data_IF_917411494873
#
_entry.id   IF_917411494873
#
_cell.length_a   1.000
_cell.length_b   1.000
_cell.length_c   1.000
_cell.angle_alpha   90.00
_cell.angle_beta   90.00
_cell.angle_gamma   90.00
#
_symmetry.space_group_name_H-M   'P 1'
#
loop_
_entity.id
_entity.type
_entity.pdbx_description
1 polymer ?
#
# COMPACT_ATOMS: atom_id res chain seq x y z
N UNK A 1 14.98 16.76 3.29
CA UNK A 1 14.14 15.52 2.83
C UNK A 1 12.99 16.00 2.26
N UNK A 2 12.88 15.29 1.18
CA UNK A 2 11.23 15.25 0.43
C UNK A 2 9.97 14.42 1.31
N UNK A 3 9.78 15.14 1.86
CA UNK A 3 8.03 14.28 2.80
C UNK A 3 7.36 13.52 2.31
N UNK A 4 8.04 12.17 1.75
CA UNK A 4 7.48 11.79 0.84
C UNK A 4 7.43 9.85 0.87
N UNK A 5 6.68 9.00 1.09
CA UNK A 5 6.55 7.37 1.39
C UNK A 5 5.56 6.80 0.33
N UNK A 6 5.52 5.86 0.35
CA UNK A 6 5.14 4.93 -1.03
C UNK A 6 3.91 4.23 -0.15
N UNK A 7 3.29 3.81 -1.43
CA UNK A 7 2.11 3.08 -1.18
C UNK A 7 1.99 1.88 -1.93
N UNK A 8 2.11 0.44 -1.90
CA UNK A 8 1.92 -0.36 -2.85
C UNK A 8 0.73 -1.34 -2.69
N UNK A 9 -0.75 -1.24 -3.55
CA UNK A 9 -1.91 -1.82 -3.36
C UNK A 9 -1.97 -2.76 -4.45
N UNK A 10 -2.44 -4.04 -3.76
CA UNK A 10 -2.73 -5.09 -4.78
C UNK A 10 -4.64 -5.29 -4.79
N UNK A 11 -5.19 -4.75 -5.79
CA UNK A 11 -6.33 -4.83 -5.37
C UNK A 11 -7.08 -6.00 -5.51
N UNK A 12 -6.66 -7.09 -5.87
CA UNK A 12 -7.29 -8.75 -5.98
C UNK A 12 -6.97 -9.34 -4.75
N UNK A 13 -5.96 -8.92 -4.17
CA UNK A 13 -5.87 -9.48 -1.84
C UNK A 13 -7.50 -9.48 -1.68
N UNK A 14 -7.38 -10.25 -0.72
CA UNK A 14 -8.44 -10.70 0.21
C UNK A 14 -9.67 -11.26 -0.53
N UNK A 15 -9.55 -11.51 -2.22
CA UNK A 15 -10.93 -12.42 -2.92
C UNK A 15 -10.78 -13.53 -3.00
N UNK A 16 -9.95 -14.35 -2.11
CA UNK A 16 -10.17 -15.73 -2.17
C UNK A 16 -11.45 -16.78 -1.93
N UNK A 17 -11.52 -17.54 -3.13
CA UNK A 17 -12.57 -18.05 -3.41
C UNK A 17 -12.99 -18.99 -2.33
N UNK A 18 -12.24 -19.78 -1.52
CA UNK A 18 -12.32 -20.22 -0.12
C UNK A 18 -13.06 -19.51 1.06
N UNK A 19 -13.40 -18.44 1.15
CA UNK A 19 -14.19 -17.41 1.88
C UNK A 19 -15.85 -17.45 1.06
N UNK A 20 -15.90 -17.32 -0.11
CA UNK A 20 -17.06 -17.50 -0.88
C UNK A 20 -17.80 -18.78 0.00
N UNK A 21 -17.33 -19.68 0.44
CA UNK A 21 -17.98 -21.33 0.49
C UNK A 21 -18.08 -20.77 1.94
N UNK A 22 -17.27 -20.09 2.58
CA UNK A 22 -16.99 -20.21 4.11
C UNK A 22 -17.88 -18.89 5.12
N UNK A 23 -18.89 -18.15 4.31
CA UNK A 23 -19.61 -17.04 4.56
C UNK A 23 -18.29 -16.34 5.66
N UNK A 24 -17.19 -15.99 5.27
CA UNK A 24 -16.40 -14.85 6.06
C UNK A 24 -16.40 -13.81 5.54
N UNK A 25 -16.17 -12.91 6.24
CA UNK A 25 -16.74 -11.18 5.33
C UNK A 25 -15.27 -11.13 4.84
N UNK A 26 -15.61 -10.81 3.07
CA UNK A 26 -14.76 -10.48 2.37
C UNK A 26 -14.25 -8.81 2.61
N UNK A 27 -13.06 -8.06 2.12
CA UNK A 27 -13.15 -7.03 2.51
C UNK A 27 -13.20 -6.27 0.78
N UNK A 28 -13.79 -4.98 0.66
CA UNK A 28 -14.64 -5.09 -0.30
C UNK A 28 -13.57 -3.83 -0.66
N UNK A 29 -13.62 -3.48 -2.00
CA UNK A 29 -13.31 -2.46 -2.96
C UNK A 29 -13.44 -1.05 -2.19
N UNK A 30 -14.65 -0.52 -1.34
CA UNK A 30 -14.69 0.13 -0.45
C UNK A 30 -13.68 0.08 0.96
N UNK A 31 -13.83 -0.68 1.19
CA UNK A 31 -12.88 -1.04 2.74
C UNK A 31 -11.32 -0.85 2.32
N UNK A 32 -10.73 -1.22 0.87
CA UNK A 32 -9.97 -0.96 0.46
C UNK A 32 -9.33 0.30 0.33
N UNK A 33 -10.24 1.24 -0.34
CA UNK A 33 -10.22 2.82 -0.50
C UNK A 33 -10.21 3.24 1.14
N UNK A 34 -11.19 3.26 1.89
CA UNK A 34 -11.51 3.60 3.31
C UNK A 34 -9.66 3.27 3.58
N UNK A 35 -9.29 1.95 3.58
CA UNK A 35 -7.42 2.01 4.36
C UNK A 35 -6.98 2.84 3.91
N UNK A 36 -6.83 2.78 1.98
CA UNK A 36 -5.60 3.63 1.67
C UNK A 36 -5.73 5.42 2.21
N UNK A 37 -7.11 5.61 1.86
CA UNK A 37 -7.49 7.29 2.14
C UNK A 37 -7.11 7.50 3.61
N UNK A 38 -7.24 6.54 4.83
CA UNK A 38 -7.04 6.81 6.36
C UNK A 38 -5.31 6.71 6.47
N UNK A 39 -4.59 5.70 5.80
CA UNK A 39 -3.19 5.83 6.08
C UNK A 39 -2.48 7.39 5.08
N UNK A 40 -2.96 7.93 3.82
CA UNK A 40 -2.89 9.01 3.32
C UNK A 40 -3.20 10.36 4.34
N UNK A 41 -4.55 10.21 4.74
CA UNK A 41 -4.45 10.98 5.67
C UNK A 41 -3.64 11.40 7.18
N UNK A 42 -3.46 10.17 7.52
CA UNK A 42 -2.65 9.36 8.61
C UNK A 42 -1.00 10.11 8.74
N UNK A 43 -0.43 9.84 6.96
CA UNK A 43 0.69 10.38 6.82
C UNK A 43 0.58 11.78 6.75
N UNK A 44 -0.58 12.41 6.11
CA UNK A 44 -0.23 13.91 5.67
C UNK A 44 -0.46 14.85 7.40
N UNK A 45 -1.16 13.94 8.03
CA UNK A 45 -1.17 14.97 9.55
C UNK A 45 0.58 15.16 9.96
N UNK A 46 1.24 13.72 9.58
CA UNK A 46 2.81 14.36 10.33
C UNK A 46 3.48 15.06 8.78
N UNK A 47 3.44 15.67 8.35
CA UNK A 47 3.67 15.78 7.00
C UNK A 47 4.35 15.45 5.63
N UNK A 48 3.74 14.45 5.30
CA UNK A 48 3.96 13.83 4.19
C UNK A 48 3.07 14.58 3.02
N UNK A 49 3.68 14.97 2.07
CA UNK A 49 2.64 15.83 0.83
C UNK A 49 3.00 14.69 -0.60
N UNK A 50 3.95 14.22 -0.43
CA UNK A 50 4.30 13.50 -1.76
C UNK A 50 4.09 11.54 -1.13
N UNK A 51 3.31 10.90 -2.25
CA UNK A 51 3.05 9.36 -2.16
C UNK A 51 3.38 8.96 -3.56
N UNK A 52 4.22 8.03 -3.31
CA UNK A 52 4.88 6.99 -4.77
C UNK A 52 3.65 6.08 -4.69
N UNK A 53 2.91 5.26 -5.66
CA UNK A 53 2.09 4.88 -5.44
C UNK A 53 2.31 4.08 -6.70
N UNK A 54 2.00 2.83 -6.59
CA UNK A 54 2.24 1.52 -7.78
C UNK A 54 0.53 1.89 -8.57
N UNK A 55 0.41 2.16 -10.30
CA UNK A 55 -0.85 1.88 -11.02
C UNK A 55 -1.56 0.47 -10.95
N UNK A 56 -2.60 0.98 -10.68
CA UNK A 56 -3.76 -0.56 -10.55
C UNK A 56 -4.96 -0.63 -11.12
N UNK A 57 -5.46 -1.64 -11.37
CA UNK A 57 -6.68 -1.31 -12.30
C UNK A 57 -8.25 -1.22 -11.31
N UNK A 58 -8.01 -1.13 -10.65
CA UNK A 58 -9.51 -0.87 -9.83
C UNK A 58 -9.32 0.47 -9.12
N UNK A 59 -8.51 1.49 -9.43
CA UNK A 59 -7.91 2.97 -8.94
C UNK A 59 -8.31 3.60 -7.71
N UNK A 60 -7.68 2.01 -6.47
CA UNK A 60 -8.24 2.63 -4.89
C UNK A 60 -7.07 3.49 -5.21
N UNK A 61 -5.78 3.82 -5.10
CA UNK A 61 -5.24 5.36 -4.60
C UNK A 61 -5.82 6.11 -5.33
N UNK A 62 -6.40 6.52 -6.17
CA UNK A 62 -6.95 7.45 -7.19
C UNK A 62 -7.88 7.71 -6.59
N UNK A 63 -9.12 7.05 -6.20
CA UNK A 63 -10.15 7.07 -5.46
C UNK A 63 -10.06 7.45 -3.95
N UNK A 64 -9.00 7.17 -3.18
CA UNK A 64 -9.14 7.71 -1.78
C UNK A 64 -8.57 8.61 -2.19
N UNK A 65 -7.66 9.23 -2.75
CA UNK A 65 -6.85 10.81 -3.13
C UNK A 65 -7.85 11.91 -3.81
N UNK A 66 -8.71 11.15 -4.97
CA UNK A 66 -8.94 12.40 -5.70
C UNK A 66 -10.14 13.18 -4.67
N UNK A 67 -10.50 13.79 -3.54
CA UNK A 67 -11.00 14.56 -2.92
C UNK A 67 -10.08 15.57 -1.71
N UNK A 68 -9.11 15.00 -1.86
CA UNK A 68 -7.72 15.23 -1.02
C UNK A 68 -7.10 16.72 -1.33
N UNK A 69 -6.70 17.51 -0.74
CA UNK A 69 -6.05 19.10 -1.49
C UNK A 69 -4.86 18.23 -0.81
N UNK A 70 -3.59 19.30 -1.77
CA UNK A 70 -2.44 19.22 -1.30
C UNK A 70 -1.31 18.18 -0.79
N UNK A 71 -2.29 17.24 -1.74
CA UNK A 71 -1.37 16.25 -2.35
C UNK A 71 -1.10 16.32 -3.73
N UNK A 72 0.59 15.59 -3.41
CA UNK A 72 1.16 14.51 -5.00
C UNK A 72 0.95 13.04 -4.91
N UNK A 73 0.50 12.65 -6.07
CA UNK A 73 1.03 11.24 -6.01
C UNK A 73 1.28 11.19 -7.62
N UNK A 74 2.36 10.15 -7.13
CA UNK A 74 3.12 9.59 -8.36
C UNK A 74 3.28 8.13 -8.69
N UNK A 75 2.72 8.00 -9.39
CA UNK A 75 2.61 6.90 -10.22
C UNK A 75 3.86 6.08 -10.70
N UNK A 76 4.51 4.67 -9.87
CA UNK A 76 5.76 4.87 -10.25
C UNK A 76 5.76 3.84 -11.58
N UNK A 77 4.88 3.13 -11.98
CA UNK A 77 4.86 2.18 -13.37
C UNK A 77 3.94 2.70 -14.28
N UNK A 78 4.19 2.97 -15.59
CA UNK A 78 3.64 2.80 -16.46
C UNK A 78 2.60 1.70 -17.31
N UNK A 79 2.88 0.73 -17.23
CA UNK A 79 2.45 -0.32 -17.37
C UNK A 79 2.15 -1.74 -16.71
N UNK A 80 1.45 -2.60 -16.83
CA UNK A 80 1.04 -3.61 -16.01
C UNK A 80 0.84 -5.35 -16.85
N UNK A 81 1.49 -5.93 -15.94
CA UNK A 81 1.53 -7.36 -16.67
C UNK A 81 0.28 -7.76 -15.86
N UNK A 82 -0.34 -7.19 -14.60
CA UNK A 82 -1.14 -8.22 -14.21
C UNK A 82 -1.34 -9.36 -13.05
N UNK A 83 -0.07 -9.36 -12.96
CA UNK A 83 0.69 -10.36 -12.15
C UNK A 83 1.13 -10.10 -11.12
N UNK A 84 1.70 -11.05 -10.32
CA UNK A 84 2.27 -10.36 -8.40
C UNK A 84 3.81 -9.92 -9.00
N UNK A 85 3.91 -9.89 -10.78
CA UNK A 85 5.33 -9.34 -11.17
C UNK A 85 5.16 -7.69 -11.07
N UNK A 86 3.99 -7.51 -10.76
CA UNK A 86 3.44 -5.69 -10.71
C UNK A 86 4.04 -5.09 -9.19
N UNK A 87 3.58 -5.99 -8.58
CA UNK A 87 4.54 -5.90 -6.89
C UNK A 87 5.66 -5.73 -6.60
N UNK A 88 6.28 -6.48 -7.68
CA UNK A 88 7.58 -6.89 -7.38
C UNK A 88 8.83 -5.51 -8.20
N UNK A 89 7.62 -5.05 -9.14
CA UNK A 89 8.27 -3.98 -10.27
C UNK A 89 7.94 -2.38 -9.30
N UNK A 90 7.48 -2.36 -9.05
CA UNK A 90 6.66 -1.15 -7.96
C UNK A 90 7.83 -1.18 -7.18
N UNK A 91 7.98 -2.04 -6.41
CA UNK A 91 8.90 -1.70 -4.87
C UNK A 91 10.57 -1.90 -5.62
N UNK A 92 10.80 -2.07 -6.57
CA UNK A 92 12.06 -1.91 -7.26
C UNK A 92 12.38 -0.56 -7.69
N UNK A 93 11.24 0.01 -8.45
CA UNK A 93 10.92 1.31 -8.50
C UNK A 93 10.93 2.00 -7.80
N UNK A 94 10.11 1.99 -6.41
CA UNK A 94 9.92 3.20 -5.49
C UNK A 94 11.75 3.03 -4.82
N UNK A 95 12.42 1.89 -4.66
CA UNK A 95 13.13 1.78 -4.45
C UNK A 95 14.51 3.03 -5.00
N UNK A 96 14.25 2.50 -6.32
CA UNK A 96 15.20 3.42 -7.78
C UNK A 96 14.77 4.77 -7.32
N UNK A 97 14.01 5.10 -7.05
CA UNK A 97 13.12 6.83 -7.02
C UNK A 97 13.46 7.22 -5.38
N UNK A 98 14.42 6.19 -4.76
CA UNK A 98 14.94 6.77 -3.16
C UNK A 98 13.51 7.25 -2.51
N UNK A 99 12.38 6.22 -2.31
CA UNK A 99 11.33 6.43 -1.49
C UNK A 99 11.96 5.60 -0.26
N UNK A 100 11.95 6.18 1.31
CA UNK A 100 12.28 5.49 1.94
C UNK A 100 11.86 4.37 2.94
N UNK A 101 9.70 4.48 2.44
CA UNK A 101 9.51 3.06 3.18
C UNK A 101 8.19 3.33 2.64
N UNK A 102 7.38 2.34 2.69
CA UNK A 102 6.44 2.11 2.04
C UNK A 102 5.35 1.20 3.14
N UNK A 103 4.08 1.66 2.65
CA UNK A 103 2.93 0.72 3.15
C UNK A 103 2.25 -0.26 2.00
N UNK A 104 2.02 -1.24 2.62
CA UNK A 104 1.89 -2.44 1.34
C UNK A 104 0.27 -2.82 1.76
N UNK A 105 -0.73 -2.68 0.72
CA UNK A 105 -1.99 -3.11 1.18
C UNK A 105 -2.05 -4.79 0.37
N UNK A 106 -1.85 -5.87 0.96
CA UNK A 106 -2.12 -6.94 0.30
C UNK A 106 -2.05 -8.22 1.27
N UNK A 107 -1.85 -9.17 0.87
CA UNK A 107 -1.53 -10.92 1.43
C UNK A 107 -0.07 -11.08 1.17
N UNK A 108 0.30 -12.37 1.85
CA UNK A 108 1.29 -12.71 2.29
C UNK A 108 1.94 -12.83 0.40
N UNK A 109 1.30 -13.07 -0.14
CA UNK A 109 1.69 -13.04 -1.45
C UNK A 109 2.51 -11.77 -2.02
N UNK A 110 1.27 -10.90 -1.50
CA UNK A 110 1.99 -9.28 -2.37
C UNK A 110 2.77 -9.27 -1.10
N UNK A 111 3.17 -9.28 -0.29
CA UNK A 111 4.25 -8.88 0.60
C UNK A 111 5.60 -9.44 0.51
N UNK A 112 5.46 -11.03 -0.25
CA UNK A 112 6.53 -11.69 -0.85
C UNK A 112 6.92 -10.79 -2.03
N UNK A 113 5.72 -10.41 -2.80
CA UNK A 113 6.79 -10.27 -3.92
C UNK A 113 6.83 -8.73 -3.70
N UNK A 114 6.69 -8.02 -2.75
CA UNK A 114 7.10 -6.46 -2.53
C UNK A 114 8.74 -6.94 -2.18
N UNK A 115 9.34 -7.64 -1.10
CA UNK A 115 10.35 -8.16 -0.58
C UNK A 115 11.45 -8.85 -2.11
N UNK A 116 11.02 -9.20 -2.96
CA UNK A 116 11.58 -9.83 -4.13
C UNK A 116 11.79 -8.77 -4.42
N UNK A 117 11.32 -7.42 -4.50
CA UNK A 117 11.57 -6.24 -5.63
C UNK A 117 12.64 -5.31 -4.77
N UNK A 118 12.36 -5.65 -3.20
CA UNK A 118 12.80 -4.65 -2.51
C UNK A 118 13.24 -5.24 -1.34
N UNK A 119 14.36 -6.10 -1.36
CA UNK A 119 14.48 -7.10 0.32
C UNK A 119 14.70 -6.40 1.65
N UNK A 120 15.34 -5.32 1.28
CA UNK A 120 15.53 -4.44 2.69
C UNK A 120 14.48 -3.39 3.19
N UNK A 121 13.26 -3.47 2.26
CA UNK A 121 12.40 -2.52 2.67
C UNK A 121 11.86 -2.09 3.96
N UNK A 122 11.96 -0.77 4.18
CA UNK A 122 11.09 -0.25 5.69
C UNK A 122 9.54 -0.61 4.98
N UNK A 123 8.78 -1.33 6.18
CA UNK A 123 7.65 -2.13 5.08
C UNK A 123 6.77 -1.89 6.37
N UNK A 124 5.03 -1.02 6.36
CA UNK A 124 3.92 -1.22 7.03
C UNK A 124 3.38 -2.46 5.94
N UNK A 125 3.17 -3.87 6.78
CA UNK A 125 2.52 -4.44 5.72
C UNK A 125 0.97 -4.71 6.57
N UNK A 126 0.15 -4.32 5.31
CA UNK A 126 -1.49 -4.40 5.52
C UNK A 126 -2.44 -5.23 5.34
N UNK A 127 -3.12 -6.08 6.23
CA UNK A 127 -4.01 -7.06 6.07
C UNK A 127 -5.48 -6.06 5.59
N UNK A 128 -5.92 -6.89 4.42
CA UNK A 128 -7.15 -6.70 4.44
C UNK A 128 -8.52 -8.01 5.18
N UNK A 129 -7.20 -9.09 5.23
CA UNK A 129 -7.67 -10.25 5.54
C UNK A 129 -7.40 -11.20 6.95
N UNK A 130 -8.09 -12.01 7.43
CA UNK A 130 -7.79 -13.09 8.49
C UNK A 130 -7.52 -14.41 8.56
N UNK A 131 -6.17 -14.70 7.46
CA UNK A 131 -5.17 -15.70 7.56
C UNK A 131 -3.91 -15.31 6.92
N UNK A 132 -3.58 -14.47 7.00
CA UNK A 132 -2.35 -13.89 7.00
C UNK A 132 -0.76 -14.37 7.79
N UNK A 133 0.06 -14.83 7.10
CA UNK A 133 0.84 -14.97 8.51
C UNK A 133 2.09 -13.47 8.49
N UNK A 134 2.06 -12.64 7.64
CA UNK A 134 2.98 -11.86 7.13
C UNK A 134 2.21 -9.70 7.92
N UNK A 135 1.14 -9.74 6.74
CA UNK A 135 0.73 -8.69 7.00
C UNK A 135 -0.64 -8.68 8.11
N UNK A 136 -0.28 -7.69 9.08
CA UNK A 136 -1.08 -7.06 10.40
C UNK A 136 -2.29 -6.59 10.10
N UNK A 137 -3.83 -6.58 11.12
CA UNK A 137 -4.60 -5.53 11.39
C UNK A 137 -4.44 -4.65 12.11
N UNK A 138 -3.79 -3.24 11.59
CA UNK A 138 -3.33 -2.33 12.18
C UNK A 138 -4.33 -1.12 11.29
N UNK A 139 -4.84 -0.17 12.80
CA UNK A 139 -5.41 0.96 12.52
C UNK A 139 -5.36 2.12 11.12
N UNK A 140 -5.92 2.24 9.88
CA UNK A 140 -5.10 2.70 8.79
C UNK A 140 -4.52 4.11 9.33
N UNK A 141 -5.17 5.01 10.33
CA UNK A 141 -4.40 6.34 10.79
C UNK A 141 -3.04 6.25 11.36
N UNK A 142 -2.74 5.44 12.44
CA UNK A 142 -1.75 4.85 13.17
C UNK A 142 -0.37 4.85 12.45
N UNK A 143 -1.32 3.77 11.04
CA UNK A 143 -0.19 2.91 9.86
C UNK A 143 0.22 4.37 9.07
N UNK A 144 -0.88 4.84 8.71
CA UNK A 144 0.06 6.67 8.17
C UNK A 144 1.04 7.18 8.61
N UNK A 145 0.78 7.64 10.35
CA UNK A 145 1.62 8.04 11.21
C UNK A 145 3.00 7.53 11.75
N UNK A 146 2.65 5.91 11.57
CA UNK A 146 3.96 5.12 11.80
C UNK A 146 5.05 5.08 10.69
N UNK A 147 4.54 5.32 9.32
CA UNK A 147 5.44 5.82 8.05
C UNK A 147 6.17 6.67 7.76
N UNK A 148 5.62 7.74 8.72
CA UNK A 148 6.64 9.09 8.79
C UNK A 148 7.35 8.92 9.75
N UNK A 149 6.96 8.50 10.76
CA UNK A 149 8.02 8.30 12.33
C UNK A 149 9.48 7.33 11.78
N UNK A 150 8.84 6.34 10.95
CA UNK A 150 9.90 5.59 10.37
C UNK A 150 11.00 6.27 9.38
N UNK A 151 11.14 7.73 9.06
CA UNK A 151 11.89 8.30 8.73
C UNK A 151 12.70 9.08 9.33
N UNK A 152 12.34 8.76 10.91
CA UNK A 152 13.53 9.65 11.87
C UNK A 152 14.14 9.07 12.40
N UNK A 153 14.35 7.47 12.14
CA UNK A 153 15.11 6.19 12.07
C UNK A 153 16.44 6.13 11.59
N UNK A 154 16.31 6.64 10.21
CA UNK A 154 17.09 6.52 8.77
C UNK A 154 17.77 7.62 8.36
#
# INVERSE_FOLDING_TARGET
>A
MDNTVGLIVNPRSGGDVRRAVAAAARSTLEDKVSIVRRIVLGSMAAGVTTFHANYEPMQIVRRATETIRDINVVYVNDSMTFTEEDSTIAARLMKDNGVPCVAVLGGDGTNRAVTKGWMDIPVIPISTGTNNAFPVFIEPTVAGTALVLSLQEL
#
